data_IF_751970050515
#
_entry.id   IF_751970050515
#
_cell.length_a   1.000
_cell.length_b   1.000
_cell.length_c   1.000
_cell.angle_alpha   90.00
_cell.angle_beta   90.00
_cell.angle_gamma   90.00
#
_symmetry.space_group_name_H-M   'P 1'
#
loop_
_entity.id
_entity.type
_entity.pdbx_description
1 polymer ?
#
# COMPACT_ATOMS: atom_id res chain seq x y z
N UNK A 1 21.63 13.43 6.38
CA UNK A 1 20.84 12.35 5.57
C UNK A 1 20.08 13.75 4.48
N UNK A 2 20.75 13.77 3.53
CA UNK A 2 20.16 14.56 2.63
C UNK A 2 19.01 14.29 2.16
N UNK A 3 18.23 15.15 2.36
CA UNK A 3 17.07 15.31 1.71
C UNK A 3 16.24 14.80 0.19
N UNK A 4 15.84 13.70 0.54
CA UNK A 4 15.27 13.14 -0.85
C UNK A 4 14.22 14.23 -1.52
N UNK A 5 14.40 14.91 -2.69
CA UNK A 5 13.05 15.43 -3.58
C UNK A 5 12.58 14.28 -3.87
N UNK A 6 11.52 14.18 -3.58
CA UNK A 6 9.80 13.66 -3.96
C UNK A 6 9.55 14.62 -4.44
N UNK A 7 8.91 14.88 -5.78
CA UNK A 7 7.30 15.28 -6.28
C UNK A 7 6.57 14.04 -6.55
N UNK A 8 5.07 14.37 -6.58
CA UNK A 8 4.19 13.67 -6.22
C UNK A 8 3.47 14.36 -7.41
N UNK A 9 2.91 13.86 -8.37
CA UNK A 9 1.77 14.19 -9.33
C UNK A 9 0.59 13.17 -9.23
N UNK A 10 -0.54 13.51 -8.96
CA UNK A 10 -1.94 12.86 -9.41
C UNK A 10 -2.71 13.36 -10.39
N UNK A 11 -3.39 13.18 -10.79
CA UNK A 11 -4.40 13.52 -12.26
C UNK A 11 -3.79 14.86 -13.10
N UNK A 12 -2.14 14.50 -13.25
CA UNK A 12 -1.81 15.37 -13.48
C UNK A 12 -1.23 16.29 -12.79
N UNK A 13 -1.70 16.48 -11.61
CA UNK A 13 -1.46 17.76 -11.03
C UNK A 13 -0.72 17.41 -9.81
N UNK A 14 0.77 18.32 -10.11
CA UNK A 14 1.83 18.96 -9.02
C UNK A 14 0.77 18.77 -7.50
N UNK A 15 1.11 17.90 -6.65
CA UNK A 15 0.94 18.09 -4.92
C UNK A 15 1.85 17.82 -4.19
N UNK A 16 1.88 19.06 -2.92
CA UNK A 16 3.25 18.95 -2.61
C UNK A 16 3.18 17.66 -1.44
N UNK A 17 4.58 17.71 -0.87
CA UNK A 17 5.23 16.60 -0.01
C UNK A 17 3.87 16.58 0.85
N UNK A 18 4.66 17.88 1.72
CA UNK A 18 3.23 18.45 2.55
C UNK A 18 1.70 17.86 2.56
N UNK A 19 0.59 17.95 1.27
CA UNK A 19 -0.46 17.48 1.39
C UNK A 19 -0.59 15.62 1.18
N UNK A 20 0.30 15.19 0.70
CA UNK A 20 0.90 13.65 0.75
C UNK A 20 0.18 13.40 2.36
N UNK A 21 1.70 14.11 3.25
CA UNK A 21 1.86 13.69 4.83
C UNK A 21 0.54 14.14 5.16
N UNK A 22 0.24 14.88 5.04
CA UNK A 22 -0.95 15.83 5.61
C UNK A 22 -2.34 14.48 5.42
N UNK A 23 -2.49 13.72 4.51
CA UNK A 23 -3.38 12.56 3.71
C UNK A 23 -2.66 11.19 5.16
N UNK A 24 -1.49 11.18 4.87
CA UNK A 24 -0.74 10.43 5.55
C UNK A 24 -1.62 10.15 7.21
N UNK A 25 -1.29 11.33 7.78
CA UNK A 25 -1.07 11.35 9.15
C UNK A 25 -3.22 11.20 9.58
N UNK A 26 -3.80 11.71 8.67
CA UNK A 26 -5.42 11.73 8.88
C UNK A 26 -5.87 9.77 8.59
N UNK A 27 -4.80 9.56 7.83
CA UNK A 27 -4.83 7.88 8.11
C UNK A 27 -4.47 7.31 9.19
N UNK A 28 -3.04 7.72 9.59
CA UNK A 28 -2.66 6.99 10.53
C UNK A 28 -3.53 7.15 12.03
N UNK A 29 -4.19 8.24 11.85
CA UNK A 29 -5.27 9.07 12.65
C UNK A 29 -6.50 7.73 12.61
N UNK A 30 -6.79 7.46 11.87
CA UNK A 30 -7.91 6.57 11.27
C UNK A 30 -7.55 5.31 12.33
N UNK A 31 -6.34 4.99 11.34
CA UNK A 31 -6.27 3.67 11.50
C UNK A 31 -5.94 2.91 13.51
N UNK A 32 -4.95 4.05 13.91
CA UNK A 32 -4.60 4.12 15.17
C UNK A 32 -6.10 3.83 16.34
N UNK A 33 -7.11 4.95 15.72
CA UNK A 33 -8.59 4.55 16.83
C UNK A 33 -9.34 3.26 16.27
N UNK A 34 -9.02 3.00 14.85
CA UNK A 34 -9.66 1.87 14.68
C UNK A 34 -8.89 0.39 15.81
N UNK A 35 -7.83 0.17 16.06
CA UNK A 35 -6.57 -0.60 16.52
C UNK A 35 -7.11 0.03 17.82
N UNK A 36 -7.24 1.29 18.73
CA UNK A 36 -7.22 1.41 19.64
C UNK A 36 -8.48 1.07 20.42
N UNK A 37 -9.82 1.38 19.45
CA UNK A 37 -10.94 0.98 19.71
C UNK A 37 -11.87 -0.79 19.69
N UNK A 38 -10.90 -1.65 18.65
CA UNK A 38 -10.83 -3.09 18.51
C UNK A 38 -10.01 -3.63 19.90
N UNK A 39 -8.85 -3.84 19.79
CA UNK A 39 -8.31 -4.00 20.80
C UNK A 39 -8.39 -3.58 22.33
N UNK A 40 -8.94 -2.42 22.66
CA UNK A 40 -8.98 -2.33 23.66
C UNK A 40 -7.80 -1.65 24.42
N UNK A 41 -7.73 -1.78 25.69
CA UNK A 41 -6.53 -1.06 26.37
C UNK A 41 -5.69 -1.74 27.05
N UNK A 42 -6.40 -3.24 27.32
CA UNK A 42 -5.70 -4.26 27.94
C UNK A 42 -4.44 -4.89 26.74
N UNK A 43 -5.07 -5.52 25.40
CA UNK A 43 -4.32 -5.41 24.18
C UNK A 43 -3.11 -5.02 24.17
N UNK A 44 -3.58 -3.51 23.46
CA UNK A 44 -2.90 -2.64 23.65
C UNK A 44 -1.70 -2.46 24.34
N UNK A 45 -1.71 -2.18 25.66
CA UNK A 45 -0.54 -2.53 27.11
C UNK A 45 -0.13 -3.47 27.02
N UNK A 46 -0.39 -4.74 26.37
CA UNK A 46 0.49 -5.62 26.64
C UNK A 46 1.41 -6.05 24.93
N UNK A 47 0.62 -5.23 24.04
CA UNK A 47 1.74 -5.21 22.83
C UNK A 47 2.74 -3.94 22.80
N UNK A 48 1.97 -2.68 23.26
CA UNK A 48 2.96 -1.90 23.77
C UNK A 48 2.81 -1.06 24.87
N UNK A 49 3.34 -1.38 25.85
CA UNK A 49 3.95 -1.03 27.08
C UNK A 49 3.93 0.35 27.79
N UNK A 50 2.82 1.48 28.04
CA UNK A 50 3.33 2.62 28.59
C UNK A 50 3.10 3.45 27.56
N UNK A 51 2.71 3.16 26.15
CA UNK A 51 2.13 3.64 24.74
C UNK A 51 0.48 4.09 25.39
N UNK A 52 0.19 5.30 24.76
CA UNK A 52 -1.31 5.91 25.08
C UNK A 52 -1.45 6.37 23.43
N UNK A 53 -2.26 5.39 22.79
CA UNK A 53 -2.53 5.68 21.08
C UNK A 53 -2.88 7.58 21.13
N UNK A 54 -3.61 7.98 22.07
CA UNK A 54 -4.81 9.53 21.54
C UNK A 54 -2.89 10.53 21.99
N UNK A 55 -2.02 10.26 22.68
CA UNK A 55 -0.94 10.75 22.74
C UNK A 55 -0.10 10.83 21.27
N UNK A 56 -0.16 9.34 20.81
CA UNK A 56 0.75 9.17 19.53
C UNK A 56 -0.21 9.73 18.43
N UNK A 57 -1.64 10.09 18.12
CA UNK A 57 -2.01 10.57 16.98
C UNK A 57 -1.66 12.20 16.98
N UNK A 58 -0.84 12.61 18.08
CA UNK A 58 -0.30 13.97 18.60
C UNK A 58 1.20 14.35 18.24
N UNK A 59 1.87 13.35 17.81
CA UNK A 59 3.40 13.04 17.07
C UNK A 59 3.48 13.44 16.09
N UNK A 60 4.62 13.31 15.55
CA UNK A 60 5.11 13.43 14.04
C UNK A 60 4.90 11.96 13.31
N UNK A 61 5.02 11.93 12.58
CA UNK A 61 4.42 10.81 11.15
C UNK A 61 5.60 9.69 11.64
N UNK A 62 6.62 9.86 11.86
CA UNK A 62 7.29 8.72 12.32
C UNK A 62 7.21 7.96 13.30
N UNK A 63 6.79 8.51 14.52
CA UNK A 63 6.16 7.97 15.91
C UNK A 63 5.37 7.38 15.43
N UNK A 64 3.85 7.75 14.67
CA UNK A 64 3.16 6.94 14.06
C UNK A 64 2.92 6.24 13.41
N UNK A 65 3.67 5.77 12.36
CA UNK A 65 4.40 4.72 11.82
C UNK A 65 5.11 3.75 12.57
N UNK A 66 5.93 4.51 13.44
CA UNK A 66 6.57 3.17 14.39
C UNK A 66 5.37 2.57 15.88
N UNK A 67 4.40 3.12 16.43
CA UNK A 67 3.33 2.92 17.03
C UNK A 67 2.74 1.42 16.14
N UNK A 68 2.33 2.25 14.78
CA UNK A 68 1.38 1.18 13.88
C UNK A 68 2.05 -0.19 13.73
N UNK A 69 2.88 0.27 12.97
CA UNK A 69 3.82 -0.70 12.68
C UNK A 69 3.86 -2.02 14.13
N UNK A 70 4.47 -1.59 15.24
CA UNK A 70 4.81 -2.55 15.89
C UNK A 70 3.27 -3.53 16.85
N UNK A 71 1.99 -2.21 16.76
CA UNK A 71 1.00 -2.44 17.01
C UNK A 71 0.45 -3.89 15.88
N UNK A 72 0.89 -3.74 14.98
CA UNK A 72 0.53 -4.77 13.70
C UNK A 72 0.95 -6.12 14.09
N UNK A 73 2.30 -6.00 14.27
CA UNK A 73 3.06 -6.88 14.21
C UNK A 73 3.03 -7.85 15.62
N UNK A 74 2.91 -7.01 16.50
CA UNK A 74 2.37 -7.47 17.32
C UNK A 74 0.97 -7.62 17.73
N UNK A 75 0.38 -7.86 17.31
CA UNK A 75 -0.86 -8.66 17.00
C UNK A 75 -0.70 -10.17 16.44
N UNK A 76 0.13 -10.32 15.35
CA UNK A 76 0.36 -10.60 14.72
C UNK A 76 -0.34 -11.27 13.71
N UNK A 77 -0.22 -12.00 12.18
CA UNK A 77 -1.26 -12.36 11.48
C UNK A 77 -2.57 -13.04 11.95
N UNK A 78 -2.83 -13.88 12.61
CA UNK A 78 -4.23 -14.43 13.32
C UNK A 78 -4.67 -13.43 13.83
N UNK A 79 -4.36 -12.56 14.56
CA UNK A 79 -4.82 -11.45 15.62
C UNK A 79 -5.28 -10.34 14.24
N UNK A 80 -4.71 -10.17 12.90
CA UNK A 80 -5.32 -9.24 12.22
C UNK A 80 -6.54 -9.46 11.92
N UNK A 81 -6.41 -11.07 11.28
CA UNK A 81 -7.69 -11.90 10.72
C UNK A 81 -9.15 -11.77 11.57
N UNK A 82 -8.80 -11.90 12.74
CA UNK A 82 -9.38 -11.88 13.65
C UNK A 82 -10.05 -11.16 13.89
N UNK A 83 -9.47 -9.53 13.99
CA UNK A 83 -9.74 -8.19 14.36
C UNK A 83 -10.90 -7.97 13.19
N UNK A 84 -10.23 -8.25 11.85
CA UNK A 84 -10.71 -7.84 10.53
C UNK A 84 -11.57 -8.49 10.12
N UNK A 85 -12.50 -9.95 10.51
CA UNK A 85 -12.97 -10.67 10.09
C UNK A 85 -14.08 -10.27 9.39
N UNK A 86 -14.50 -9.76 9.75
CA UNK A 86 -16.21 -9.19 9.03
C UNK A 86 -15.50 -8.25 8.22
N UNK A 87 -14.91 -7.29 8.05
CA UNK A 87 -14.76 -6.55 7.03
C UNK A 87 -14.18 -7.41 5.69
N UNK A 88 -12.97 -8.30 6.33
CA UNK A 88 -12.87 -8.84 5.03
C UNK A 88 -14.05 -9.99 4.43
N UNK A 89 -14.45 -10.27 5.37
CA UNK A 89 -15.51 -11.29 4.55
C UNK A 89 -16.19 -10.57 3.93
N UNK A 90 -16.99 -9.10 4.24
CA UNK A 90 -17.75 -8.31 3.53
C UNK A 90 -17.27 -7.54 2.48
N UNK A 91 -15.67 -7.03 2.45
CA UNK A 91 -14.93 -6.79 1.02
C UNK A 91 -15.08 -7.72 0.51
N UNK A 92 -14.97 -8.87 0.17
CA UNK A 92 -14.69 -10.24 -0.76
C UNK A 92 -15.99 -10.32 -1.08
N UNK A 93 -17.16 -9.98 -0.72
CA UNK A 93 -18.55 -10.00 -1.35
C UNK A 93 -18.46 -9.27 -2.24
N UNK A 94 -17.90 -7.59 -1.85
CA UNK A 94 -18.70 -6.56 -2.79
C UNK A 94 -17.23 -6.66 -3.37
N UNK A 95 -16.21 -7.32 -3.52
CA UNK A 95 -15.02 -7.22 -4.53
C UNK A 95 -15.56 -8.29 -6.03
N UNK A 96 -16.31 -9.12 -5.57
CA UNK A 96 -16.97 -10.54 -6.22
C UNK A 96 -18.21 -9.70 -6.95
N UNK A 97 -19.13 -9.01 -6.46
CA UNK A 97 -20.13 -8.26 -7.03
C UNK A 97 -19.59 -7.13 -8.24
N UNK A 98 -18.37 -6.44 -7.83
CA UNK A 98 -18.22 -5.56 -8.39
C UNK A 98 -17.30 -6.01 -9.69
N UNK A 99 -16.89 -7.62 -9.88
CA UNK A 99 -15.93 -7.67 -10.75
C UNK A 99 -17.08 -8.67 -11.78
N UNK A 100 -18.43 -9.27 -11.25
CA UNK A 100 -19.35 -9.63 -12.09
C UNK A 100 -19.90 -8.72 -13.05
N UNK A 101 -20.53 -7.23 -11.97
CA UNK A 101 -21.03 -6.09 -12.53
C UNK A 101 -19.84 -5.30 -13.23
N UNK A 102 -19.05 -5.42 -13.34
CA UNK A 102 -17.83 -4.71 -14.23
C UNK A 102 -17.99 -4.79 -15.50
N UNK A 103 -18.45 -6.11 -15.93
CA UNK A 103 -18.64 -6.83 -17.33
C UNK A 103 -17.34 -6.76 -18.08
N UNK A 104 -16.03 -7.14 -17.53
CA UNK A 104 -15.17 -6.86 -18.12
C UNK A 104 -14.08 -5.56 -17.93
N UNK A 105 -14.79 -4.52 -18.05
CA UNK A 105 -14.06 -3.16 -17.81
C UNK A 105 -13.64 -2.85 -16.36
N UNK A 106 -12.44 -2.26 -16.64
CA UNK A 106 -11.90 -1.68 -15.86
C UNK A 106 -11.64 -0.16 -15.20
N UNK A 107 -10.87 0.20 -14.23
CA UNK A 107 -10.64 1.78 -14.06
C UNK A 107 -9.43 1.51 -13.32
N UNK A 108 -8.73 2.70 -13.67
CA UNK A 108 -7.38 2.49 -13.09
C UNK A 108 -7.20 3.96 -12.25
N UNK A 109 -6.25 3.13 -11.00
CA UNK A 109 -5.67 4.60 -10.26
C UNK A 109 -4.45 4.89 -10.48
N UNK A 110 -3.83 5.92 -11.56
CA UNK A 110 -2.22 6.12 -11.51
C UNK A 110 -1.83 7.41 -10.60
N UNK A 111 -0.64 7.18 -10.21
CA UNK A 111 0.14 7.89 -9.18
C UNK A 111 1.60 8.31 -9.80
N UNK A 112 2.22 9.40 -10.25
CA UNK A 112 3.68 9.36 -11.06
C UNK A 112 4.38 10.28 -9.59
N UNK A 113 5.48 9.49 -9.54
CA UNK A 113 6.71 10.43 -8.22
C UNK A 113 8.06 10.47 -9.54
N UNK A 114 8.27 11.65 -8.82
CA UNK A 114 9.44 12.17 -9.42
C UNK A 114 10.70 11.79 -8.33
N UNK A 115 11.89 11.17 -7.98
CA UNK A 115 12.45 10.96 -7.06
C UNK A 115 13.76 11.76 -6.94
N UNK A 116 14.77 12.57 -7.11
CA UNK A 116 15.65 13.16 -7.39
C UNK A 116 17.11 12.34 -6.35
N UNK A 117 18.17 11.64 -7.38
CA UNK A 117 19.35 11.24 -6.89
C UNK A 117 19.06 9.90 -6.41
N UNK A 118 17.53 8.94 -6.84
CA UNK A 118 17.31 7.79 -6.76
C UNK A 118 17.57 7.41 -8.33
N UNK A 119 18.02 6.12 -8.55
CA UNK A 119 18.18 4.69 -9.51
C UNK A 119 16.89 4.01 -9.18
N UNK A 120 16.41 3.80 -10.47
CA UNK A 120 14.69 2.78 -10.49
C UNK A 120 15.42 1.63 -10.54
N UNK A 121 16.91 1.07 -11.38
CA UNK A 121 16.92 -0.33 -10.91
C UNK A 121 17.82 -0.93 -9.27
N UNK A 122 17.92 0.25 -8.87
CA UNK A 122 18.78 0.27 -7.11
C UNK A 122 17.34 0.27 -6.36
N UNK A 123 16.07 0.65 -6.70
CA UNK A 123 14.60 1.16 -6.11
C UNK A 123 14.12 -0.40 -6.40
N UNK A 124 14.23 -0.99 -7.82
CA UNK A 124 13.69 -2.39 -8.02
C UNK A 124 14.07 -3.07 -7.73
N UNK A 125 15.47 -3.21 -7.30
CA UNK A 125 16.15 -4.09 -7.01
C UNK A 125 16.08 -4.21 -5.20
N UNK A 126 15.84 -3.00 -4.38
CA UNK A 126 15.51 -2.89 -3.44
C UNK A 126 14.52 -3.70 -2.92
N UNK A 127 13.22 -2.81 -3.69
CA UNK A 127 12.00 -3.79 -3.34
C UNK A 127 11.89 -5.08 -3.86
N UNK A 128 12.70 -5.79 -4.47
CA UNK A 128 13.09 -7.01 -4.81
C UNK A 128 13.18 -7.98 -3.13
N UNK A 129 14.29 -7.07 -3.16
CA UNK A 129 14.97 -7.37 -1.79
C UNK A 129 13.84 -7.84 -0.44
N UNK A 130 13.08 -7.01 -0.03
CA UNK A 130 11.72 -6.58 0.74
C UNK A 130 11.08 -7.85 0.77
N UNK A 131 10.42 -8.39 -1.00
CA UNK A 131 9.90 -8.85 -0.85
C UNK A 131 10.35 -10.44 -0.83
N UNK A 132 11.42 -10.73 -1.02
CA UNK A 132 12.62 -12.31 -0.90
C UNK A 132 12.61 -12.55 0.20
N UNK A 133 13.30 -11.77 0.94
CA UNK A 133 13.38 -11.24 2.97
C UNK A 133 11.79 -11.70 3.83
N UNK A 134 11.13 -11.28 2.61
CA UNK A 134 9.74 -10.88 3.94
C UNK A 134 9.92 -10.06 5.03
N UNK A 135 10.16 -8.95 4.29
CA UNK A 135 10.24 -7.89 5.45
C UNK A 135 9.02 -7.13 5.65
N UNK A 136 8.41 -7.98 6.58
CA UNK A 136 6.64 -7.43 6.50
C UNK A 136 7.11 -5.91 7.51
N UNK A 137 8.10 -5.69 8.35
CA UNK A 137 7.77 -4.14 8.65
C UNK A 137 8.01 -3.55 7.80
N UNK A 138 9.07 -3.00 7.09
CA UNK A 138 9.20 -2.54 5.99
C UNK A 138 8.04 -1.75 5.13
N UNK A 139 7.38 -3.50 4.48
CA UNK A 139 6.08 -3.04 3.87
C UNK A 139 4.75 -2.83 4.28
N UNK A 140 4.15 -2.90 5.95
CA UNK A 140 3.70 -2.55 6.83
C UNK A 140 3.62 -1.27 7.23
N UNK A 141 4.93 -0.30 7.19
CA UNK A 141 5.42 1.03 7.77
C UNK A 141 4.88 1.80 6.88
N UNK A 142 5.11 1.42 5.60
CA UNK A 142 5.12 2.15 4.24
C UNK A 142 4.04 2.81 4.21
N UNK A 143 2.97 2.47 4.35
CA UNK A 143 1.10 2.72 4.79
C UNK A 143 0.45 2.60 6.30
N UNK A 144 -0.18 3.91 6.67
CA UNK A 144 -0.84 3.95 7.71
C UNK A 144 -2.11 2.37 7.42
N UNK A 145 -2.35 2.32 5.97
CA UNK A 145 -3.49 1.63 5.68
C UNK A 145 -3.22 -0.04 5.54
N UNK A 146 -1.67 -0.32 5.29
CA UNK A 146 -1.57 -1.82 5.38
C UNK A 146 -1.29 -2.43 6.49
N UNK A 147 -2.34 -3.29 6.82
CA UNK A 147 -1.90 -4.17 8.39
C UNK A 147 -1.42 -5.31 8.13
N UNK A 148 -1.20 -5.69 7.04
CA UNK A 148 -0.51 -6.99 7.04
C UNK A 148 0.17 -7.53 5.54
N UNK A 149 1.11 -7.24 5.24
CA UNK A 149 2.17 -7.70 3.95
C UNK A 149 3.13 -8.76 4.12
N UNK A 150 2.99 -9.60 3.30
CA UNK A 150 3.69 -10.80 3.74
C UNK A 150 4.22 -11.92 2.46
N UNK A 151 5.20 -12.61 1.73
CA UNK A 151 5.43 -13.37 0.82
C UNK A 151 4.65 -14.57 1.49
N UNK A 152 4.27 -15.50 0.55
CA UNK A 152 3.93 -16.36 0.51
C UNK A 152 5.03 -17.81 -0.07
N UNK A 153 5.01 -19.17 0.63
CA UNK A 153 6.05 -20.25 0.23
C UNK A 153 5.57 -20.83 -1.51
N UNK A 154 4.33 -20.13 -1.80
CA UNK A 154 4.13 -20.33 -3.57
C UNK A 154 4.95 -18.81 -4.32
N UNK A 155 5.55 -17.88 -3.64
CA UNK A 155 5.92 -16.91 -4.54
C UNK A 155 4.96 -15.60 -4.67
N UNK A 156 3.50 -16.12 -4.15
CA UNK A 156 2.67 -14.13 -3.88
C UNK A 156 2.90 -13.90 -3.08
N UNK A 157 2.37 -12.82 -2.82
CA UNK A 157 2.35 -11.66 -1.66
C UNK A 157 0.66 -12.02 -1.32
N UNK A 158 0.73 -12.15 -0.02
CA UNK A 158 -0.80 -11.90 0.62
C UNK A 158 -0.75 -10.27 1.04
N UNK A 159 -1.98 -9.32 1.06
CA UNK A 159 -1.94 -8.12 1.09
C UNK A 159 -3.14 -7.96 1.70
N UNK A 160 -3.15 -7.39 3.41
CA UNK A 160 -4.46 -6.77 3.97
C UNK A 160 -4.41 -5.57 4.17
N UNK A 161 -4.77 -4.43 3.55
CA UNK A 161 -5.23 -3.01 3.43
C UNK A 161 -6.30 -2.63 3.44
N UNK A 162 -6.54 -1.27 3.33
CA UNK A 162 -7.48 -0.45 2.75
C UNK A 162 -7.22 0.48 2.01
N UNK A 163 -7.66 -0.52 0.76
CA UNK A 163 -7.82 0.14 -0.50
C UNK A 163 -8.05 1.68 -0.93
N UNK A 164 -7.64 2.53 -0.54
CA UNK A 164 -8.02 3.81 -1.25
C UNK A 164 -9.51 4.29 -0.18
N UNK A 165 -8.85 3.85 0.58
CA UNK A 165 -10.18 5.03 1.93
C UNK A 165 -11.38 4.18 1.83
N UNK A 166 -11.44 2.61 1.37
CA UNK A 166 -12.49 1.76 1.96
C UNK A 166 -12.87 2.22 3.28
N UNK A 167 -14.13 1.77 2.97
CA UNK A 167 -14.99 1.60 4.60
C UNK A 167 -14.41 0.24 5.13
N UNK A 168 -14.08 -0.74 4.84
CA UNK A 168 -13.21 -1.88 5.37
C UNK A 168 -12.03 -2.17 4.14
N UNK A 169 -11.11 -2.67 4.95
CA UNK A 169 -9.94 -3.50 4.51
C UNK A 169 -10.02 -4.34 3.63
N UNK A 170 -9.30 -4.59 2.50
CA UNK A 170 -9.67 -6.01 1.91
C UNK A 170 -7.82 -7.17 1.77
N UNK A 171 -8.75 -8.32 1.75
CA UNK A 171 -7.57 -9.46 1.74
C UNK A 171 -7.89 -9.76 0.04
N UNK A 172 -6.34 -9.91 -0.01
CA UNK A 172 -5.77 -10.41 -1.43
C UNK A 172 -4.62 -10.86 -1.84
N UNK A 173 -4.26 -11.86 -2.66
CA UNK A 173 -2.77 -12.27 -3.05
C UNK A 173 -2.74 -11.44 -4.30
N UNK A 174 -1.51 -11.25 -3.94
CA UNK A 174 -0.69 -10.72 -5.72
C UNK A 174 0.11 -11.76 -6.27
N UNK A 175 -0.24 -12.08 -7.41
CA UNK A 175 0.21 -13.05 -8.40
C UNK A 175 1.35 -12.24 -9.36
N UNK A 176 2.81 -12.08 -8.78
CA UNK A 176 3.94 -11.81 -9.84
C UNK A 176 3.68 -12.55 -11.03
N UNK A 177 3.57 -14.14 -11.05
CA UNK A 177 3.82 -14.75 -12.09
C UNK A 177 3.07 -14.41 -13.50
N UNK A 178 1.82 -13.76 -12.71
CA UNK A 178 0.86 -13.06 -13.56
C UNK A 178 1.08 -12.13 -14.18
N UNK A 179 2.09 -11.63 -14.35
CA UNK A 179 2.31 -9.78 -14.66
C UNK A 179 2.09 -9.71 -15.67
N UNK A 180 2.14 -10.61 -16.92
CA UNK A 180 2.13 -10.37 -18.16
C UNK A 180 0.41 -10.32 -18.67
N UNK A 181 -0.08 -10.63 -17.60
CA UNK A 181 -1.73 -10.64 -18.38
C UNK A 181 -2.22 -9.32 -16.99
N UNK A 182 -1.60 -8.65 -16.33
CA UNK A 182 -2.25 -7.24 -16.25
C UNK A 182 -2.68 -6.14 -17.36
N UNK A 183 -3.87 -5.68 -17.19
CA UNK A 183 -4.55 -4.96 -18.50
C UNK A 183 -3.83 -3.36 -18.47
N UNK A 184 -3.10 -3.20 -17.76
CA UNK A 184 -2.04 -2.13 -17.63
C UNK A 184 -1.20 -2.10 -18.62
N UNK A 185 -0.94 -1.35 -19.62
CA UNK A 185 -0.27 -1.50 -20.48
C UNK A 185 1.35 -0.95 -20.16
N UNK A 186 2.35 -1.99 -20.90
CA UNK A 186 3.80 -2.17 -20.76
C UNK A 186 4.39 -0.42 -21.40
N UNK A 187 4.97 0.36 -20.64
CA UNK A 187 5.60 1.36 -21.65
C UNK A 187 7.41 0.82 -21.51
N UNK A 188 7.77 0.89 -22.87
CA UNK A 188 8.87 0.56 -23.11
C UNK A 188 9.69 1.16 -22.43
N UNK A 189 9.56 2.36 -22.12
CA UNK A 189 10.43 3.40 -22.28
C UNK A 189 11.05 3.86 -20.25
N UNK A 190 9.91 2.47 -19.63
CA UNK A 190 10.23 2.12 -18.11
C UNK A 190 10.60 0.83 -18.21
N UNK A 191 12.19 0.46 -17.86
CA UNK A 191 12.39 -0.76 -17.63
C UNK A 191 12.30 -1.50 -16.55
N UNK A 192 12.29 -1.00 -15.40
CA UNK A 192 11.82 -1.59 -14.45
C UNK A 192 10.37 -2.03 -14.09
N UNK A 193 10.13 -2.92 -13.59
CA UNK A 193 8.48 -2.86 -13.23
C UNK A 193 8.51 -3.86 -12.17
N UNK A 194 7.59 -3.95 -11.17
CA UNK A 194 6.56 -4.42 -10.15
C UNK A 194 5.59 -4.99 -10.80
N UNK A 195 5.01 -6.00 -11.63
CA UNK A 195 3.70 -6.27 -11.97
C UNK A 195 3.35 -7.66 -11.77
N UNK A 196 1.83 -7.62 -11.21
CA UNK A 196 1.29 -8.70 -10.85
C UNK A 196 -0.57 -8.37 -10.70
N UNK A 197 -1.13 -9.77 -10.82
CA UNK A 197 -3.00 -9.88 -10.70
C UNK A 197 -3.10 -9.61 -9.15
N UNK A 198 -3.99 -9.06 -8.42
CA UNK A 198 -4.81 -9.26 -7.83
C UNK A 198 -5.82 -10.12 -7.42
N UNK A 199 -5.85 -11.30 -6.96
CA UNK A 199 -6.10 -12.26 -6.91
C UNK A 199 -7.24 -12.58 -5.42
N UNK A 200 -8.17 -13.29 -5.15
CA UNK A 200 -8.80 -14.07 -4.46
C UNK A 200 -8.09 -15.62 -4.16
N UNK A 201 -8.06 -16.08 -2.84
CA UNK A 201 -8.42 -17.78 -2.44
C UNK A 201 -8.72 -18.92 -3.74
N UNK A 202 -9.70 -18.20 -4.35
CA UNK A 202 -10.43 -19.03 -5.10
C UNK A 202 -9.93 -18.63 -6.92
N UNK A 203 -9.05 -17.91 -6.62
CA UNK A 203 -8.60 -17.44 -8.33
C UNK A 203 -8.48 -16.24 -8.60
N UNK A 204 -10.16 -16.12 -8.46
CA UNK A 204 -11.18 -14.94 -8.73
C UNK A 204 -10.03 -13.19 -8.78
N UNK A 205 -9.79 -12.85 -10.17
CA UNK A 205 -8.94 -11.89 -10.08
C UNK A 205 -10.11 -10.44 -10.22
N UNK A 206 -9.56 -9.90 -9.30
CA UNK A 206 -10.15 -9.17 -8.50
C UNK A 206 -9.43 -7.55 -9.22
N UNK A 207 -8.25 -7.24 -9.63
CA UNK A 207 -7.66 -6.52 -10.00
C UNK A 207 -6.66 -6.50 -10.92
N UNK A 208 -4.99 -5.80 -10.44
CA UNK A 208 -4.23 -6.41 -10.99
C UNK A 208 -3.00 -4.36 -10.66
N UNK A 209 -1.72 -5.06 -10.66
CA UNK A 209 -0.84 -3.85 -10.17
C UNK A 209 0.23 -3.73 -11.40
N UNK A 210 0.76 -2.43 -11.78
CA UNK A 210 2.09 -2.39 -12.65
C UNK A 210 2.77 -1.27 -12.60
N UNK A 211 3.42 -1.60 -11.63
CA UNK A 211 4.49 0.04 -11.20
C UNK A 211 5.62 -0.20 -12.50
N UNK A 212 5.88 0.79 -12.52
CA UNK A 212 6.83 1.16 -14.03
C UNK A 212 8.05 1.87 -13.35
N UNK A 213 9.28 2.08 -13.76
CA UNK A 213 10.37 2.78 -13.03
C UNK A 213 11.44 2.97 -14.30
N UNK A 214 11.27 4.58 -13.93
CA UNK A 214 13.11 4.36 -15.31
C UNK A 214 13.74 5.35 -14.73
N UNK A 215 14.88 5.92 -15.16
CA UNK A 215 16.22 7.02 -14.70
C UNK A 215 15.83 8.11 -16.06
N UNK A 216 15.61 9.44 -15.65
CA UNK A 216 15.39 10.35 -16.12
C UNK A 216 16.24 11.49 -15.59
N UNK A 217 17.02 12.11 -16.10
CA UNK A 217 17.85 13.31 -15.94
C UNK A 217 17.99 13.29 -14.93
N UNK A 218 18.36 12.28 -14.05
CA UNK A 218 19.38 12.09 -12.33
C UNK A 218 18.74 11.62 -11.48
N UNK A 219 16.90 11.46 -11.85
CA UNK A 219 16.18 11.20 -11.39
C UNK A 219 15.23 10.03 -11.54
N UNK A 220 14.78 8.91 -10.49
CA UNK A 220 13.53 7.98 -11.06
C UNK A 220 12.62 8.62 -10.95
N UNK A 221 11.64 8.11 -12.01
CA UNK A 221 10.33 8.31 -12.23
C UNK A 221 9.48 7.08 -12.08
N UNK A 222 8.74 7.18 -11.25
CA UNK A 222 7.88 5.77 -10.89
C UNK A 222 6.29 6.56 -11.62
N UNK A 223 6.18 5.45 -12.37
CA UNK A 223 4.36 5.29 -12.80
C UNK A 223 3.92 4.14 -11.95
N UNK A 224 2.73 4.81 -10.97
CA UNK A 224 2.41 3.94 -10.40
C UNK A 224 0.86 3.27 -10.54
N UNK A 225 0.56 2.20 -11.40
CA UNK A 225 -0.93 2.32 -11.50
C UNK A 225 -1.20 0.86 -11.11
N UNK A 226 -2.34 0.91 -10.57
CA UNK A 226 -3.46 -0.26 -10.09
C UNK A 226 -4.85 -0.24 -11.07
N UNK A 227 -5.51 -1.28 -11.56
CA UNK A 227 -5.98 -1.84 -12.28
C UNK A 227 -7.94 -2.21 -11.12
N UNK A 228 -8.45 -1.61 -11.41
CA UNK A 228 -9.71 -2.22 -10.32
C UNK A 228 -11.24 -2.39 -11.05
N UNK A 229 -11.57 -3.24 -10.77
CA UNK A 229 -13.17 -3.45 -11.34
C UNK A 229 -13.54 -2.19 -12.19
N UNK A 230 -14.60 -1.99 -13.12
CA UNK A 230 -15.15 -0.96 -13.23
C UNK A 230 -16.30 -0.73 -12.69
N UNK A 231 -16.65 -0.88 -11.49
CA UNK A 231 -17.73 -0.72 -10.54
C UNK A 231 -17.10 0.19 -9.30
N UNK A 232 -16.09 0.07 -9.16
CA UNK A 232 -15.21 0.69 -7.90
C UNK A 232 -15.19 1.83 -7.74
N UNK A 233 -15.84 2.59 -7.31
CA UNK A 233 -15.68 3.62 -7.15
C UNK A 233 -14.75 5.15 -7.13
N UNK A 234 -15.65 5.98 -8.08
CA UNK A 234 -14.22 7.00 -8.30
C UNK A 234 -13.27 7.65 -7.06
N UNK A 235 -14.26 7.96 -6.20
CA UNK A 235 -13.73 8.35 -4.72
C UNK A 235 -12.66 8.00 -3.95
N UNK A 236 -12.91 6.31 -4.34
CA UNK A 236 -11.75 5.52 -3.73
C UNK A 236 -10.82 5.07 -4.92
N UNK A 237 -10.95 5.15 -6.07
CA UNK A 237 -9.87 5.50 -7.32
C UNK A 237 -9.10 6.57 -6.91
N UNK A 238 -9.47 7.64 -6.52
CA UNK A 238 -8.58 9.08 -6.27
C UNK A 238 -8.06 8.75 -5.01
N UNK A 239 -8.88 8.57 -3.77
CA UNK A 239 -8.16 7.99 -2.97
C UNK A 239 -6.70 6.98 -2.84
N UNK A 240 -7.26 6.49 -3.76
CA UNK A 240 -6.03 5.06 -3.47
C UNK A 240 -4.67 6.19 -4.38
N UNK A 241 -4.84 6.47 -5.55
CA UNK A 241 -3.62 7.99 -5.79
C UNK A 241 -2.98 7.99 -4.69
N UNK A 242 -3.56 8.99 -3.43
CA UNK A 242 -2.92 9.03 -2.67
C UNK A 242 -1.96 8.25 -1.38
N UNK A 243 -2.89 7.01 -1.48
CA UNK A 243 -2.06 5.75 -1.04
C UNK A 243 -0.91 5.58 -1.69
N UNK A 244 -1.15 5.54 -3.08
CA UNK A 244 0.06 5.27 -3.84
C UNK A 244 1.54 6.49 -3.38
N UNK A 245 0.99 7.66 -3.11
CA UNK A 245 1.92 8.68 -3.17
C UNK A 245 2.63 8.36 -1.80
N UNK A 246 1.72 7.88 -0.93
CA UNK A 246 2.48 7.59 0.84
C UNK A 246 3.52 6.46 0.53
N UNK A 247 2.68 5.62 0.27
CA UNK A 247 3.39 4.10 0.11
C UNK A 247 4.98 4.21 -0.13
N UNK A 248 5.05 4.26 -1.71
CA UNK A 248 5.99 4.74 -2.31
C UNK A 248 7.09 5.76 -2.10
N UNK A 249 6.67 6.73 -1.73
CA UNK A 249 7.39 7.57 -1.00
C UNK A 249 8.19 7.42 0.39
N UNK A 250 7.17 6.82 1.46
CA UNK A 250 8.18 6.47 2.34
C UNK A 250 8.84 4.83 1.77
N UNK A 251 9.01 3.88 0.83
CA UNK A 251 9.73 3.24 0.31
C UNK A 251 10.94 4.17 -0.50
N UNK A 252 10.50 4.92 -1.39
CA UNK A 252 11.76 5.62 -1.96
C UNK A 252 12.71 6.00 -0.57
N UNK A 253 12.18 6.73 0.47
CA UNK A 253 12.84 7.03 1.10
C UNK A 253 14.12 6.14 2.46
N UNK A 254 13.30 4.86 2.12
CA UNK A 254 13.64 3.69 2.88
C UNK A 254 14.79 3.16 2.33
N UNK A 255 14.45 3.00 0.90
CA UNK A 255 15.70 2.41 0.13
C UNK A 255 16.90 3.07 0.02
N UNK A 256 17.06 4.07 -0.06
CA UNK A 256 18.32 4.99 0.16
C UNK A 256 18.89 5.31 1.67
N UNK A 257 17.99 4.73 2.80
CA UNK A 257 18.86 4.62 4.34
C UNK A 257 19.06 3.24 4.30
N UNK A 258 19.45 2.16 3.10
CA UNK A 258 19.81 0.88 3.25
C UNK A 258 21.27 0.59 2.70
#
# INVERSE_FOLDING_TARGET
>A
MTEIAIQTFIDGRAVSRADVEHWEARRAKAVLAKLGSRLGRRAVGEILPGVDLNIVTGRGLDAQREVLCALKSGLGHAGIYAMLRRELAMSERVARLAVAGSRGRNVYSTTRLVAGGVSAEEFGAWFDGLTATNDESAMVRACPDHYLLRGLPDGRQEVVETTGGSPTPTRFLVDYAAGESVSVPVKPEYPVQIAGRAVLDDGLVIGGVRHQFRDLDGAMEALLTVEFPGLFPARMVAAHCWHLAVEFSNWIIASTAA
#
